data_IF_232479576123
#
_entry.id   IF_232479576123
#
_cell.length_a   1.000
_cell.length_b   1.000
_cell.length_c   1.000
_cell.angle_alpha   90.00
_cell.angle_beta   90.00
_cell.angle_gamma   90.00
#
_symmetry.space_group_name_H-M   'P 1'
#
loop_
_entity.id
_entity.type
_entity.pdbx_description
1 polymer ?
#
# COMPACT_ATOMS: atom_id res chain seq x y z
N UNK A 1 -34.53 -12.52 24.52
CA UNK A 1 -34.74 -12.88 23.34
C UNK A 1 -35.92 -13.49 23.42
N UNK A 2 -37.07 -13.33 22.80
CA UNK A 2 -38.44 -14.30 22.40
C UNK A 2 -37.84 -14.85 21.01
N UNK A 3 -38.31 -16.08 20.41
CA UNK A 3 -38.49 -16.78 19.70
C UNK A 3 -40.48 -16.74 18.89
N UNK A 4 -40.30 -16.63 17.50
CA UNK A 4 -41.55 -17.05 17.04
C UNK A 4 -41.50 -17.53 16.16
N UNK A 5 -42.60 -18.69 17.34
CA UNK A 5 -42.54 -20.19 16.50
C UNK A 5 -44.24 -20.09 16.56
N UNK A 6 -44.61 -20.44 15.65
CA UNK A 6 -46.39 -20.74 14.67
C UNK A 6 -47.26 -19.40 15.05
N UNK A 7 -46.38 -18.40 15.14
CA UNK A 7 -46.49 -17.32 15.19
C UNK A 7 -47.10 -16.73 16.65
N UNK A 8 -46.69 -17.73 17.77
CA UNK A 8 -46.61 -17.06 19.18
C UNK A 8 -45.21 -17.24 19.55
N UNK A 9 -44.61 -16.10 20.49
CA UNK A 9 -43.74 -16.02 21.04
C UNK A 9 -43.47 -16.87 22.27
N UNK A 10 -42.59 -17.73 22.14
CA UNK A 10 -41.89 -18.40 23.28
C UNK A 10 -40.38 -17.83 23.53
N UNK A 11 -40.25 -17.94 24.95
CA UNK A 11 -39.00 -18.38 25.93
C UNK A 11 -37.98 -19.20 24.89
N UNK A 12 -36.63 -18.68 25.09
CA UNK A 12 -35.58 -19.35 24.57
C UNK A 12 -35.68 -20.49 25.02
N UNK A 13 -35.96 -21.41 26.16
CA UNK A 13 -35.75 -22.29 27.14
C UNK A 13 -36.94 -23.24 26.26
N UNK A 14 -38.18 -22.70 26.34
CA UNK A 14 -39.48 -23.34 25.73
C UNK A 14 -38.99 -23.92 24.28
N UNK A 15 -38.03 -23.18 23.36
CA UNK A 15 -37.86 -23.38 22.38
C UNK A 15 -36.45 -23.95 21.64
N UNK A 16 -36.18 -24.68 23.15
CA UNK A 16 -34.70 -25.47 23.02
C UNK A 16 -33.19 -24.24 22.88
N UNK A 17 -33.56 -23.35 22.80
CA UNK A 17 -32.40 -22.57 22.43
C UNK A 17 -32.07 -21.64 23.50
N UNK A 18 -32.07 -22.13 24.85
CA UNK A 18 -31.92 -21.71 26.25
C UNK A 18 -30.46 -21.89 26.64
N UNK A 19 -29.55 -22.63 25.79
CA UNK A 19 -28.50 -23.38 26.46
C UNK A 19 -27.67 -22.57 25.30
N UNK A 20 -27.59 -22.20 24.31
CA UNK A 20 -27.16 -21.58 23.16
C UNK A 20 -26.51 -20.01 23.87
N UNK A 21 -25.35 -19.39 23.73
CA UNK A 21 -24.51 -18.54 24.14
C UNK A 21 -24.72 -16.97 23.14
N UNK A 22 -24.90 -16.06 22.99
CA UNK A 22 -25.35 -14.53 22.26
C UNK A 22 -24.04 -14.24 21.64
N UNK A 23 -23.29 -14.23 20.66
CA UNK A 23 -22.67 -13.80 20.06
C UNK A 23 -23.07 -12.46 18.94
N UNK A 24 -22.41 -11.22 19.48
CA UNK A 24 -23.12 -9.88 19.15
C UNK A 24 -22.26 -10.08 17.27
N UNK A 25 -22.97 -8.85 16.17
CA UNK A 25 -22.43 -8.68 15.07
C UNK A 25 -21.56 -7.99 15.30
N UNK A 26 -20.57 -7.95 13.89
CA UNK A 26 -19.03 -6.94 14.09
C UNK A 26 -18.30 -7.81 13.62
N UNK A 27 -17.57 -8.73 14.24
CA UNK A 27 -16.72 -9.54 13.43
C UNK A 27 -17.28 -10.69 12.19
N UNK A 28 -17.23 -10.72 10.92
CA UNK A 28 -17.89 -11.65 9.64
C UNK A 28 -17.03 -13.22 10.06
N UNK A 29 -16.17 -12.82 10.23
CA UNK A 29 -15.16 -14.27 10.19
C UNK A 29 -15.85 -15.16 11.53
N UNK A 30 -15.53 -14.36 12.53
CA UNK A 30 -16.15 -15.24 13.79
C UNK A 30 -17.49 -15.47 13.69
N UNK A 31 -18.44 -14.69 12.84
CA UNK A 31 -19.64 -14.68 13.04
C UNK A 31 -20.31 -16.10 12.24
N UNK A 32 -19.52 -16.34 10.87
CA UNK A 32 -19.72 -16.88 10.04
C UNK A 32 -19.23 -18.35 10.56
N UNK A 33 -18.32 -18.49 10.86
CA UNK A 33 -17.19 -19.92 11.80
C UNK A 33 -18.21 -20.59 12.89
N UNK A 34 -19.05 -19.35 13.81
CA UNK A 34 -19.33 -19.73 14.69
C UNK A 34 -20.72 -20.64 14.79
N UNK A 35 -21.61 -20.22 13.56
CA UNK A 35 -22.77 -20.98 12.56
C UNK A 35 -21.63 -21.78 12.14
N UNK A 36 -21.12 -22.43 11.22
CA UNK A 36 -20.93 -23.60 10.59
C UNK A 36 -20.49 -24.27 11.25
N UNK A 37 -19.62 -24.29 12.70
CA UNK A 37 -19.22 -24.90 13.67
C UNK A 37 -20.46 -25.55 15.06
N UNK A 38 -21.85 -24.95 15.09
CA UNK A 38 -22.38 -25.02 15.67
C UNK A 38 -23.80 -25.83 15.75
N UNK A 39 -24.10 -26.82 16.13
CA UNK A 39 -25.27 -27.59 15.65
C UNK A 39 -26.86 -26.99 15.61
N UNK A 40 -26.23 -26.11 16.28
CA UNK A 40 -27.98 -25.76 16.36
C UNK A 40 -27.51 -24.27 16.25
N UNK A 41 -28.38 -22.89 15.74
CA UNK A 41 -27.54 -21.70 15.53
C UNK A 41 -29.47 -21.09 15.08
N UNK A 42 -29.48 -19.65 16.18
CA UNK A 42 -30.35 -18.68 15.51
C UNK A 42 -30.23 -17.55 15.27
N UNK A 43 -30.50 -16.90 14.49
CA UNK A 43 -30.35 -15.22 14.26
C UNK A 43 -31.19 -14.43 14.62
N UNK A 44 -30.12 -13.32 15.86
CA UNK A 44 -31.40 -12.24 17.02
C UNK A 44 -31.49 -11.21 15.68
N UNK A 45 -32.49 -10.63 15.82
CA UNK A 45 -32.80 -9.47 15.28
C UNK A 45 -33.43 -8.24 16.06
N UNK A 46 -33.64 -7.41 16.02
CA UNK A 46 -34.04 -6.35 16.46
C UNK A 46 -34.97 -5.15 15.89
N UNK A 47 -36.46 -4.98 15.90
CA UNK A 47 -36.87 -4.13 15.08
C UNK A 47 -36.67 -2.67 15.45
N UNK A 48 -36.37 -2.10 14.10
CA UNK A 48 -35.74 -0.35 14.16
C UNK A 48 -37.09 0.22 13.94
N UNK A 49 -37.52 0.66 14.93
CA UNK A 49 -38.86 1.39 14.94
C UNK A 49 -39.09 2.94 13.78
N UNK A 50 -37.60 3.22 14.09
CA UNK A 50 -37.21 4.55 12.76
C UNK A 50 -37.30 4.30 11.56
N UNK A 51 -37.07 2.91 11.43
CA UNK A 51 -36.61 2.46 10.14
C UNK A 51 -37.57 1.92 9.49
N UNK A 52 -38.82 1.23 10.37
CA UNK A 52 -39.97 0.24 9.86
C UNK A 52 -39.00 -1.34 9.50
N UNK A 53 -38.07 -1.48 10.23
CA UNK A 53 -37.07 -3.02 9.53
C UNK A 53 -37.02 -3.40 10.84
N UNK A 54 -36.66 -5.12 10.50
CA UNK A 54 -35.44 -5.82 11.48
C UNK A 54 -34.32 -5.52 11.34
N UNK A 55 -33.58 -5.40 12.13
CA UNK A 55 -31.74 -5.21 11.81
C UNK A 55 -31.29 -6.45 12.44
N UNK A 56 -30.57 -6.81 11.56
CA UNK A 56 -29.69 -8.48 13.03
C UNK A 56 -28.90 -7.80 13.65
N UNK A 57 -29.03 -8.03 14.82
CA UNK A 57 -28.12 -7.84 15.96
C UNK A 57 -26.99 -9.05 15.98
N UNK A 58 -26.63 -10.11 15.67
CA UNK A 58 -26.07 -10.90 15.97
C UNK A 58 -26.52 -12.78 15.72
N UNK A 59 -25.86 -13.44 16.43
CA UNK A 59 -26.50 -15.09 16.00
C UNK A 59 -26.40 -15.88 18.05
N UNK A 60 -26.92 -16.77 18.55
CA UNK A 60 -27.22 -17.61 19.17
C UNK A 60 -26.97 -18.67 18.43
N UNK A 61 -25.14 -19.35 19.31
CA UNK A 61 -24.57 -20.69 18.94
C UNK A 61 -24.12 -21.06 20.13
N UNK A 62 -24.11 -22.57 19.45
CA UNK A 62 -23.53 -23.25 20.91
C UNK A 62 -21.85 -22.70 21.37
N UNK A 63 -21.95 -22.61 22.97
CA UNK A 63 -20.35 -22.28 22.94
C UNK A 63 -19.11 -23.08 22.80
N UNK A 64 -19.24 -24.33 22.12
CA UNK A 64 -18.71 -25.09 22.53
C UNK A 64 -17.87 -24.20 20.80
N UNK A 65 -19.28 -24.10 19.89
CA UNK A 65 -18.67 -23.60 18.45
C UNK A 65 -18.24 -22.48 18.38
N UNK A 66 -18.60 -21.62 19.45
CA UNK A 66 -17.71 -20.09 19.76
C UNK A 66 -16.80 -20.36 19.37
N UNK A 67 -16.25 -20.96 20.90
CA UNK A 67 -14.64 -21.45 21.18
C UNK A 67 -14.11 -21.59 20.29
N UNK A 68 -14.52 -22.77 19.46
CA UNK A 68 -13.61 -23.05 18.58
C UNK A 68 -13.59 -22.12 17.01
N UNK A 69 -14.53 -21.40 17.03
CA UNK A 69 -14.74 -20.14 16.30
C UNK A 69 -13.40 -19.28 16.20
N UNK A 70 -13.30 -18.82 17.82
CA UNK A 70 -12.77 -17.94 18.46
C UNK A 70 -10.62 -18.27 17.88
N UNK A 71 -10.95 -19.68 18.24
CA UNK A 71 -9.68 -20.05 18.41
C UNK A 71 -8.58 -20.34 16.85
N UNK A 72 -9.87 -20.68 16.15
CA UNK A 72 -9.34 -20.70 14.46
C UNK A 72 -8.91 -18.92 13.94
N UNK A 73 -9.83 -18.27 14.49
CA UNK A 73 -10.01 -16.65 14.11
C UNK A 73 -8.62 -15.96 14.53
N UNK A 74 -7.96 -16.11 15.88
CA UNK A 74 -6.98 -16.09 16.39
C UNK A 74 -5.36 -16.54 16.09
N UNK A 75 -5.69 -18.11 15.32
CA UNK A 75 -4.78 -18.45 15.14
C UNK A 75 -4.27 -17.79 13.42
N UNK A 76 -5.30 -17.77 12.65
CA UNK A 76 -5.30 -17.06 11.25
C UNK A 76 -4.33 -15.47 11.02
N UNK A 77 -4.97 -14.87 12.64
CA UNK A 77 -4.53 -13.16 12.61
C UNK A 77 -2.87 -13.37 13.32
N UNK A 78 -2.77 -14.40 14.02
CA UNK A 78 -1.07 -14.95 13.75
C UNK A 78 -0.50 -15.15 12.84
N UNK A 79 -1.00 -16.47 11.85
CA UNK A 79 -0.37 -16.77 10.91
C UNK A 79 -0.42 -15.32 9.77
N UNK A 80 -1.37 -14.28 9.74
CA UNK A 80 -1.03 -13.33 8.53
C UNK A 80 -0.13 -12.31 9.40
N UNK A 81 -0.07 -12.11 10.82
CA UNK A 81 0.92 -11.15 11.25
C UNK A 81 2.16 -11.89 10.87
N UNK A 82 2.68 -12.96 11.30
CA UNK A 82 4.07 -13.19 11.10
C UNK A 82 4.46 -13.30 9.38
N UNK A 83 3.02 -13.71 8.72
CA UNK A 83 3.53 -13.01 7.29
C UNK A 83 3.69 -11.99 7.06
N UNK A 84 2.98 -10.92 7.83
CA UNK A 84 3.06 -9.69 7.16
C UNK A 84 4.81 -8.89 7.71
N UNK A 85 5.33 -9.65 8.97
CA UNK A 85 6.49 -9.15 9.33
C UNK A 85 7.20 -10.36 8.49
N UNK A 86 7.45 -11.31 8.55
CA UNK A 86 8.73 -12.04 7.23
C UNK A 86 8.56 -11.20 6.05
N UNK A 87 7.51 -10.81 5.48
CA UNK A 87 7.36 -10.19 4.00
C UNK A 87 8.11 -8.76 4.05
N UNK A 88 7.80 -8.19 4.88
CA UNK A 88 7.95 -6.64 5.57
C UNK A 88 9.74 -7.08 5.60
N UNK A 89 10.53 -7.81 6.08
CA UNK A 89 11.74 -8.22 6.39
C UNK A 89 12.25 -8.04 4.94
N UNK A 90 11.62 -9.24 4.13
CA UNK A 90 12.13 -9.64 2.72
C UNK A 90 12.34 -8.43 1.89
N UNK A 91 10.81 -7.77 2.16
CA UNK A 91 10.98 -6.02 1.00
C UNK A 91 11.80 -5.03 1.81
N UNK A 92 12.36 -5.20 2.98
CA UNK A 92 13.06 -4.05 3.39
C UNK A 92 14.73 -4.63 2.64
N UNK A 93 15.05 -5.79 2.96
CA UNK A 93 16.15 -6.39 1.93
C UNK A 93 16.17 -6.11 0.46
N UNK A 94 14.99 -6.54 0.28
CA UNK A 94 14.98 -5.71 -1.45
C UNK A 94 15.08 -4.78 -1.91
N UNK A 95 14.80 -3.66 -1.33
CA UNK A 95 14.60 -2.29 -1.30
C UNK A 95 16.19 -1.74 -1.07
N UNK A 96 16.46 -2.74 0.26
CA UNK A 96 18.51 -2.43 0.09
C UNK A 96 19.58 -2.50 -0.90
N UNK A 97 19.20 -3.86 -1.37
CA UNK A 97 19.86 -4.40 -2.16
C UNK A 97 19.89 -3.77 -3.64
N UNK A 98 18.48 -3.27 -3.88
CA UNK A 98 18.12 -2.37 -5.30
C UNK A 98 18.69 -0.99 -5.29
N UNK A 99 18.65 -0.01 -3.92
CA UNK A 99 19.60 1.10 -3.84
C UNK A 99 20.91 1.02 -3.91
N UNK A 100 21.94 0.11 -3.12
CA UNK A 100 22.97 -0.60 -3.25
C UNK A 100 23.11 -0.33 -5.31
N UNK A 101 22.24 -1.57 -6.08
CA UNK A 101 22.32 -1.39 -7.30
C UNK A 101 22.49 -0.23 -8.13
N UNK A 102 21.16 0.52 -7.93
CA UNK A 102 20.82 1.79 -8.46
C UNK A 102 22.18 2.94 -8.18
N UNK A 103 22.53 2.66 -7.27
CA UNK A 103 23.26 3.74 -6.68
C UNK A 103 24.83 3.70 -7.63
N UNK A 104 25.08 2.23 -7.39
CA UNK A 104 26.32 1.67 -8.80
C UNK A 104 26.32 2.45 -10.21
N UNK A 105 25.01 2.37 -10.60
CA UNK A 105 24.74 2.48 -12.19
C UNK A 105 24.60 3.92 -12.11
N UNK A 106 24.16 4.76 -10.98
CA UNK A 106 24.45 6.66 -10.92
C UNK A 106 25.81 6.42 -11.61
N UNK A 107 26.72 6.01 -10.48
CA UNK A 107 28.12 6.37 -10.10
C UNK A 107 28.65 5.45 -11.37
N UNK A 108 28.36 4.81 -12.20
CA UNK A 108 28.77 4.02 -13.89
C UNK A 108 28.07 5.09 -14.98
N UNK A 109 27.12 5.63 -14.80
CA UNK A 109 26.96 6.74 -15.93
C UNK A 109 27.13 7.82 -15.29
N UNK A 110 27.55 8.68 -13.98
CA UNK A 110 27.72 10.21 -13.64
C UNK A 110 28.88 9.94 -12.89
N UNK A 111 30.06 9.80 -13.03
CA UNK A 111 31.28 9.40 -12.35
C UNK A 111 31.62 10.42 -11.57
N UNK A 112 31.40 11.55 -12.07
CA UNK A 112 31.37 13.16 -10.99
C UNK A 112 30.27 13.37 -9.96
N UNK A 113 29.58 12.31 -10.26
CA UNK A 113 28.02 12.64 -9.18
C UNK A 113 29.00 12.41 -7.67
N UNK A 114 28.51 13.09 -6.44
CA UNK A 114 29.13 12.56 -5.33
C UNK A 114 28.70 11.63 -4.92
N UNK A 115 29.42 10.41 -4.06
CA UNK A 115 28.81 9.27 -3.51
C UNK A 115 27.90 9.00 -2.64
N UNK A 116 27.91 9.88 -1.57
CA UNK A 116 26.27 10.43 -0.63
C UNK A 116 24.85 10.86 -1.76
N UNK A 117 25.33 11.79 -2.51
CA UNK A 117 24.12 11.94 -4.06
C UNK A 117 23.67 10.92 -4.29
N UNK A 118 24.60 10.16 -4.86
CA UNK A 118 23.84 9.15 -5.65
C UNK A 118 23.34 8.36 -4.56
N UNK A 119 23.54 7.59 -3.61
CA UNK A 119 23.24 6.60 -2.61
C UNK A 119 21.61 7.82 -2.13
N UNK A 120 21.05 8.95 -1.85
CA UNK A 120 20.15 9.58 -1.08
C UNK A 120 19.55 9.36 -2.64
N UNK A 121 19.89 9.44 -4.17
CA UNK A 121 19.18 9.27 -5.20
C UNK A 121 18.37 7.89 -5.10
N UNK A 122 19.10 6.74 -4.74
CA UNK A 122 18.84 5.53 -5.15
C UNK A 122 17.83 5.01 -4.05
N UNK A 123 18.12 5.92 -2.71
CA UNK A 123 17.32 5.62 -1.66
C UNK A 123 15.53 6.55 -1.87
N UNK A 124 16.08 7.28 -2.30
CA UNK A 124 14.88 8.21 -2.84
C UNK A 124 14.14 7.11 -4.33
N UNK A 125 14.56 6.65 -5.01
CA UNK A 125 13.99 5.75 -5.99
C UNK A 125 13.82 4.44 -4.97
N UNK A 126 14.34 4.02 -4.08
CA UNK A 126 13.68 2.58 -3.62
C UNK A 126 12.24 2.57 -2.63
N UNK A 127 12.45 3.79 -2.15
CA UNK A 127 10.87 4.18 -1.33
C UNK A 127 9.64 4.01 -1.93
N UNK A 128 9.47 2.74 -1.23
CA UNK A 128 7.62 2.31 -2.01
C UNK A 128 6.95 3.19 -1.39
N UNK A 129 5.96 3.96 -2.64
CA UNK A 129 4.45 4.14 -2.04
C UNK A 129 4.00 5.04 -3.31
N UNK A 130 4.25 5.71 -4.35
CA UNK A 130 3.54 6.58 -5.30
C UNK A 130 3.71 6.68 -6.62
N UNK A 131 4.09 5.59 -7.11
CA UNK A 131 4.84 5.52 -8.67
C UNK A 131 5.76 5.59 -8.63
N UNK A 132 6.98 5.30 -8.32
CA UNK A 132 8.05 5.62 -8.20
C UNK A 132 9.02 4.98 -8.89
N UNK A 133 10.31 4.78 -9.98
CA UNK A 133 10.79 4.20 -10.54
C UNK A 133 11.23 2.66 -10.04
N UNK A 134 11.81 2.50 -9.16
CA UNK A 134 12.02 1.05 -8.57
C UNK A 134 11.02 -0.03 -9.07
N UNK A 135 9.36 0.54 -9.63
CA UNK A 135 8.44 -0.74 -9.55
C UNK A 135 8.17 -0.82 -11.22
N UNK A 136 8.77 0.22 -12.15
CA UNK A 136 8.46 0.13 -13.73
C UNK A 136 9.28 -1.03 -13.76
N UNK A 137 9.22 -1.55 -15.36
CA UNK A 137 9.80 -2.73 -15.63
C UNK A 137 11.33 -2.25 -15.71
N UNK A 138 11.44 -1.12 -16.42
CA UNK A 138 12.71 -0.17 -16.50
C UNK A 138 13.87 0.04 -15.20
N UNK A 139 13.04 0.46 -14.37
CA UNK A 139 14.20 1.08 -12.94
C UNK A 139 13.85 0.26 -12.10
N UNK A 140 13.45 -1.71 -12.64
CA UNK A 140 13.73 -2.57 -11.89
C UNK A 140 14.78 -3.32 -12.70
N UNK A 141 15.00 -2.90 -14.33
CA UNK A 141 15.78 -3.50 -15.28
C UNK A 141 16.97 -2.87 -14.95
N UNK A 142 17.44 -1.35 -13.91
CA UNK A 142 18.02 -0.45 -13.84
C UNK A 142 18.39 0.06 -15.39
N UNK A 143 17.34 -0.08 -15.75
CA UNK A 143 18.10 0.65 -17.71
C UNK A 143 18.09 1.97 -17.56
N UNK A 144 19.36 2.70 -18.12
CA UNK A 144 19.69 3.65 -18.40
C UNK A 144 18.82 5.03 -18.14
N UNK A 145 17.73 5.11 -19.03
CA UNK A 145 16.58 6.14 -19.17
C UNK A 145 15.94 6.29 -17.70
N UNK A 146 15.81 5.02 -17.39
CA UNK A 146 14.98 4.94 -15.66
C UNK A 146 16.08 5.72 -14.95
N UNK A 147 17.50 5.55 -14.63
CA UNK A 147 18.59 5.83 -13.50
C UNK A 147 18.96 7.37 -14.40
N UNK A 148 18.98 7.96 -15.44
CA UNK A 148 19.61 9.05 -15.74
C UNK A 148 17.67 9.91 -15.57
N UNK A 149 16.57 9.25 -15.41
CA UNK A 149 15.25 10.41 -15.38
C UNK A 149 15.39 10.20 -14.08
N UNK A 150 15.56 9.92 -12.96
CA UNK A 150 15.90 9.71 -11.28
C UNK A 150 17.41 10.59 -10.80
N UNK A 151 18.01 10.63 -11.61
CA UNK A 151 19.05 12.23 -11.58
C UNK A 151 18.62 13.31 -12.02
N UNK A 152 18.05 13.18 -12.50
CA UNK A 152 17.17 14.59 -13.46
C UNK A 152 16.18 15.33 -12.79
N UNK A 153 15.74 14.17 -11.96
CA UNK A 153 14.51 14.25 -11.07
C UNK A 153 14.94 15.02 -9.33
N UNK A 154 16.07 14.50 -9.33
CA UNK A 154 16.77 14.91 -7.91
C UNK A 154 17.53 16.26 -8.31
N UNK A 155 18.14 16.07 -8.91
CA UNK A 155 18.89 17.90 -9.34
C UNK A 155 17.79 18.76 -9.52
N UNK A 156 16.78 18.76 -10.47
CA UNK A 156 15.82 18.90 -10.57
C UNK A 156 15.19 19.79 -8.81
N UNK A 157 15.37 19.15 -7.97
CA UNK A 157 14.10 19.50 -7.19
C UNK A 157 15.38 19.77 -5.74
N UNK A 158 16.58 19.68 -6.01
CA UNK A 158 17.66 20.00 -5.17
C UNK A 158 18.16 20.73 -5.67
N UNK A 159 18.67 20.81 -6.54
CA UNK A 159 20.12 21.47 -7.03
C UNK A 159 19.07 23.04 -7.80
N UNK A 160 17.64 22.86 -7.58
CA UNK A 160 17.24 24.19 -8.84
C UNK A 160 16.62 24.98 -7.61
N UNK A 161 15.51 26.26 -8.28
CA UNK A 161 14.25 26.84 -7.89
C UNK A 161 13.06 26.24 -7.72
N UNK A 162 13.21 24.98 -8.46
CA UNK A 162 12.11 24.22 -9.13
C UNK A 162 11.00 24.51 -8.11
N UNK A 163 11.10 23.66 -6.65
CA UNK A 163 10.02 23.74 -5.63
C UNK A 163 9.55 24.92 -5.53
N UNK A 164 10.36 26.20 -5.54
CA UNK A 164 10.15 27.34 -5.06
C UNK A 164 8.81 28.33 -5.87
N UNK A 165 9.49 27.79 -7.42
CA UNK A 165 8.55 27.76 -8.51
C UNK A 165 7.36 27.48 -8.43
N UNK A 166 7.00 26.37 -8.52
CA UNK A 166 5.53 25.63 -8.15
C UNK A 166 4.87 26.22 -6.77
N UNK A 167 5.27 26.49 -5.85
CA UNK A 167 4.86 26.74 -4.60
C UNK A 167 4.60 28.68 -4.56
N UNK A 168 5.14 29.80 -5.81
CA UNK A 168 4.82 30.63 -6.24
C UNK A 168 3.62 30.48 -7.51
N UNK A 169 3.56 29.25 -7.78
CA UNK A 169 2.40 29.31 -8.75
C UNK A 169 2.63 29.31 -10.14
N UNK A 170 4.10 28.94 -10.84
CA UNK A 170 4.36 28.86 -11.77
C UNK A 170 3.87 27.48 -12.50
N UNK A 171 3.41 27.06 -13.27
CA UNK A 171 2.65 25.86 -14.09
C UNK A 171 4.04 25.43 -14.15
N UNK A 172 3.88 23.61 -13.87
CA UNK A 172 4.82 22.88 -14.49
C UNK A 172 5.73 22.82 -15.50
N UNK A 173 5.07 23.02 -16.58
CA UNK A 173 5.72 23.09 -18.01
C UNK A 173 6.68 24.04 -18.19
N UNK A 174 6.33 25.46 -17.20
CA UNK A 174 7.32 26.69 -17.53
C UNK A 174 8.76 26.78 -16.38
N UNK A 175 8.16 26.03 -15.21
CA UNK A 175 9.32 26.16 -14.16
C UNK A 175 9.93 24.97 -15.03
N UNK A 176 9.90 24.18 -15.50
CA UNK A 176 10.73 22.87 -15.85
C UNK A 176 11.69 23.83 -17.32
N UNK A 177 11.17 24.91 -18.17
CA UNK A 177 11.60 25.42 -18.94
C UNK A 177 12.80 26.07 -18.48
N UNK A 178 12.26 27.15 -17.19
CA UNK A 178 13.29 28.05 -17.10
C UNK A 178 14.83 27.29 -15.84
N UNK A 179 14.68 26.18 -15.36
CA UNK A 179 15.53 25.45 -14.67
C UNK A 179 16.34 24.47 -16.20
N UNK A 180 15.85 24.57 -17.08
CA UNK A 180 16.33 23.11 -17.72
C UNK A 180 18.04 23.55 -18.20
N UNK A 181 18.51 24.98 -18.01
CA UNK A 181 20.25 25.21 -18.64
C UNK A 181 20.68 24.73 -17.05
N UNK A 182 20.15 25.02 -16.10
CA UNK A 182 20.65 24.56 -14.62
C UNK A 182 20.88 22.99 -13.96
N UNK A 183 20.19 22.38 -14.72
CA UNK A 183 19.87 20.75 -14.67
C UNK A 183 20.73 20.23 -15.76
N UNK A 184 20.75 20.80 -17.01
CA UNK A 184 21.86 20.14 -17.82
C UNK A 184 23.24 21.04 -17.38
N UNK A 185 23.71 21.89 -16.86
CA UNK A 185 24.87 22.17 -16.66
C UNK A 185 25.29 21.01 -15.42
N UNK A 186 24.74 20.54 -14.38
CA UNK A 186 25.15 20.31 -13.31
C UNK A 186 24.64 18.46 -13.78
N UNK A 187 24.18 18.00 -14.91
CA UNK A 187 24.20 16.88 -15.35
C UNK A 187 25.81 16.36 -16.17
N UNK A 188 25.80 17.25 -17.00
CA UNK A 188 27.36 17.47 -17.97
C UNK A 188 28.50 17.40 -16.60
N UNK A 189 28.44 18.15 -15.69
CA UNK A 189 29.26 18.50 -14.64
C UNK A 189 29.54 16.79 -13.79
N UNK A 190 28.25 16.05 -13.84
CA UNK A 190 28.47 14.62 -13.53
C UNK A 190 28.69 13.63 -14.28
N UNK A 191 28.61 13.90 -15.40
CA UNK A 191 28.61 12.78 -16.92
C UNK A 191 30.06 13.03 -17.33
N UNK A 192 31.28 13.86 -16.91
CA UNK A 192 32.68 13.73 -17.13
C UNK A 192 32.59 14.19 -18.76
N UNK A 193 33.61 14.12 -19.57
CA UNK A 193 33.68 14.35 -20.93
C UNK A 193 33.49 13.05 -21.56
N UNK A 194 33.01 12.00 -21.01
CA UNK A 194 32.51 10.84 -21.87
C UNK A 194 31.05 10.93 -22.10
N UNK A 195 30.49 11.53 -21.58
CA UNK A 195 28.78 11.47 -21.14
C UNK A 195 28.07 12.19 -23.28
N UNK A 196 29.08 12.94 -23.41
CA UNK A 196 28.17 14.00 -25.16
C UNK A 196 27.63 13.02 -25.93
N UNK A 197 28.27 11.22 -25.72
CA UNK A 197 28.05 10.81 -27.64
C UNK A 197 26.61 9.69 -27.27
N UNK A 198 25.72 9.84 -26.19
CA UNK A 198 24.93 9.09 -26.42
C UNK A 198 23.30 9.32 -26.01
N UNK A 199 22.72 9.82 -26.53
CA UNK A 199 21.15 10.37 -26.05
C UNK A 199 21.11 11.82 -25.44
N UNK A 200 20.42 12.15 -26.79
CA UNK A 200 19.79 13.13 -26.28
C UNK A 200 17.92 12.82 -25.38
N UNK A 201 17.98 13.40 -24.49
CA UNK A 201 16.67 12.92 -23.69
C UNK A 201 15.48 13.15 -24.78
N UNK A 202 14.44 12.70 -25.34
CA UNK A 202 13.32 12.41 -26.06
C UNK A 202 12.76 13.45 -25.18
N UNK A 203 11.59 14.81 -25.99
CA UNK A 203 10.89 15.49 -25.77
C UNK A 203 10.18 15.00 -24.50
N UNK A 204 10.15 15.42 -23.63
CA UNK A 204 9.13 14.90 -22.51
C UNK A 204 7.77 15.06 -23.41
N UNK A 205 7.02 14.02 -23.83
CA UNK A 205 5.68 14.59 -23.95
C UNK A 205 4.83 13.89 -23.25
N UNK A 206 3.80 14.69 -22.46
CA UNK A 206 2.86 14.67 -21.83
C UNK A 206 2.28 13.08 -22.09
N UNK A 207 2.38 12.03 -21.41
CA UNK A 207 1.28 10.75 -20.96
C UNK A 207 0.04 11.45 -19.92
N UNK A 208 -0.57 12.27 -20.48
CA UNK A 208 -1.40 12.36 -19.86
C UNK A 208 -2.67 11.57 -21.23
N UNK A 209 -3.26 10.72 -20.77
CA UNK A 209 -4.35 9.78 -21.10
C UNK A 209 -5.62 10.24 -20.08
N UNK A 210 -6.27 10.54 -20.23
CA UNK A 210 -8.06 10.00 -19.89
C UNK A 210 -8.46 8.48 -20.08
#
# INVERSE_FOLDING_TARGET
MVVLEDTAPRCLDCADLGHLVFLPRGDTALTRRSREESGLSAVVVRFNRRKGRYERQGVLVEEAALARAEERCLADAEARRRRRVRDARRRAAQDERFAEAFAAEILRLFPGCPGDRARGIAAHASLRGSGRVGRSAAGRALSEGAVVSAVVASVRHLDTPYDRLLMSGVPRHEARRRIATEVEGRLREWGGEGGARGGAPPPSQGMYRK
#
